data_IF_820199523921
#
_entry.id   IF_820199523921
#
_cell.length_a   1.000
_cell.length_b   1.000
_cell.length_c   1.000
_cell.angle_alpha   90.00
_cell.angle_beta   90.00
_cell.angle_gamma   90.00
#
_symmetry.space_group_name_H-M   'P 1'
#
loop_
_entity.id
_entity.type
_entity.pdbx_description
1 polymer ?
#
# COMPACT_ATOMS: atom_id res chain seq x y z
N UNK A 1 -9.57 -32.60 -28.56
CA UNK A 1 -10.55 -33.15 -27.59
C UNK A 1 -10.35 -34.44 -27.00
N UNK A 2 -10.98 -34.63 -26.05
CA UNK A 2 -10.77 -35.64 -25.28
C UNK A 2 -12.23 -36.39 -25.25
N UNK A 3 -11.71 -37.92 -25.46
CA UNK A 3 -12.76 -38.97 -25.50
C UNK A 3 -12.53 -39.84 -24.26
N UNK A 4 -13.63 -40.29 -23.69
CA UNK A 4 -13.65 -40.88 -22.63
C UNK A 4 -14.22 -42.58 -22.99
N UNK A 5 -13.98 -43.53 -23.42
CA UNK A 5 -14.83 -44.97 -23.64
C UNK A 5 -15.18 -45.65 -21.57
N UNK A 6 -15.69 -46.42 -21.87
CA UNK A 6 -16.02 -46.95 -20.49
C UNK A 6 -15.88 -48.52 -20.69
N UNK A 7 -15.27 -49.55 -20.17
CA UNK A 7 -15.00 -51.07 -20.36
C UNK A 7 -13.93 -50.95 -21.21
N UNK A 8 -13.51 -52.54 -21.28
CA UNK A 8 -12.84 -52.75 -22.17
C UNK A 8 -12.92 -51.82 -23.66
N UNK A 9 -11.95 -52.04 -24.21
CA UNK A 9 -11.58 -51.64 -25.28
C UNK A 9 -10.87 -52.54 -26.41
N UNK A 10 -12.11 -52.73 -26.97
CA UNK A 10 -12.38 -53.25 -28.30
C UNK A 10 -12.04 -52.96 -29.95
N UNK A 11 -11.89 -52.99 -30.79
CA UNK A 11 -11.48 -52.39 -31.89
C UNK A 11 -13.13 -51.87 -32.47
N UNK A 12 -14.20 -52.04 -32.47
CA UNK A 12 -14.96 -52.22 -32.99
C UNK A 12 -15.77 -50.83 -32.03
N UNK A 13 -14.97 -50.46 -30.84
CA UNK A 13 -15.59 -49.52 -29.73
C UNK A 13 -14.62 -48.48 -29.96
N UNK A 14 -12.93 -48.39 -30.33
CA UNK A 14 -12.91 -47.65 -30.79
C UNK A 14 -12.96 -47.13 -32.32
N UNK A 15 -13.35 -47.57 -33.23
CA UNK A 15 -14.00 -47.28 -34.24
C UNK A 15 -15.61 -46.58 -34.32
N UNK A 16 -16.52 -47.01 -33.39
CA UNK A 16 -17.39 -46.61 -32.94
C UNK A 16 -17.08 -44.92 -32.28
N UNK A 17 -16.06 -44.81 -31.55
CA UNK A 17 -15.75 -43.60 -30.87
C UNK A 17 -15.15 -42.74 -31.56
N UNK A 18 -14.23 -42.85 -32.52
CA UNK A 18 -14.04 -42.09 -33.71
C UNK A 18 -14.94 -41.20 -34.41
N UNK A 19 -15.91 -42.16 -35.02
CA UNK A 19 -17.27 -41.70 -35.60
C UNK A 19 -17.68 -40.72 -35.14
N UNK A 20 -17.95 -41.05 -33.99
CA UNK A 20 -18.91 -40.21 -33.05
C UNK A 20 -17.72 -38.54 -32.69
N UNK A 21 -16.66 -38.80 -32.67
CA UNK A 21 -15.70 -37.75 -32.52
C UNK A 21 -15.80 -37.13 -33.85
N UNK A 22 -15.93 -37.51 -35.26
CA UNK A 22 -16.04 -36.68 -36.55
C UNK A 22 -17.51 -36.26 -36.31
N UNK A 23 -18.40 -36.98 -36.36
CA UNK A 23 -19.98 -36.18 -35.93
C UNK A 23 -19.73 -34.86 -35.36
N UNK A 24 -19.10 -35.00 -34.12
CA UNK A 24 -18.98 -33.96 -33.10
C UNK A 24 -18.38 -32.81 -34.14
N UNK A 25 -17.22 -33.06 -34.72
CA UNK A 25 -16.20 -32.14 -35.02
C UNK A 25 -17.00 -31.06 -36.54
N UNK A 26 -17.55 -32.50 -37.15
CA UNK A 26 -18.58 -31.20 -38.74
C UNK A 26 -19.53 -30.85 -38.16
N UNK A 27 -20.47 -31.32 -36.98
CA UNK A 27 -21.26 -30.43 -36.62
C UNK A 27 -20.93 -29.08 -36.33
N UNK A 28 -19.40 -28.83 -35.45
CA UNK A 28 -19.47 -27.41 -35.14
C UNK A 28 -18.52 -26.56 -36.22
N UNK A 29 -17.81 -27.44 -37.20
CA UNK A 29 -17.22 -26.81 -38.37
C UNK A 29 -17.01 -27.95 -39.45
N UNK A 30 -18.22 -27.25 -40.22
CA UNK A 30 -17.90 -28.23 -41.30
C UNK A 30 -16.77 -28.30 -42.07
N UNK A 31 -16.62 -30.02 -42.61
CA UNK A 31 -15.12 -29.88 -43.33
C UNK A 31 -13.90 -30.30 -42.65
N UNK A 32 -13.96 -29.92 -41.59
CA UNK A 32 -12.80 -30.68 -40.66
C UNK A 32 -12.59 -31.32 -40.43
N UNK A 33 -10.94 -31.71 -40.14
CA UNK A 33 -10.33 -32.85 -40.21
C UNK A 33 -9.61 -32.59 -38.82
N UNK A 34 -9.38 -34.41 -38.71
CA UNK A 34 -8.39 -34.46 -37.49
C UNK A 34 -7.29 -34.79 -37.88
N UNK A 35 -5.78 -34.22 -37.71
CA UNK A 35 -4.57 -34.41 -37.95
C UNK A 35 -3.78 -34.45 -37.13
N UNK A 36 -3.01 -36.29 -36.88
CA UNK A 36 -2.53 -36.73 -35.74
C UNK A 36 -3.60 -37.15 -34.53
N UNK A 37 -3.16 -38.08 -34.01
CA UNK A 37 -3.99 -38.04 -32.44
C UNK A 37 -2.94 -39.36 -31.68
N UNK A 38 -2.74 -38.97 -30.31
CA UNK A 38 -1.76 -39.41 -29.37
C UNK A 38 -3.00 -40.54 -28.77
N UNK A 39 -3.00 -41.67 -28.89
CA UNK A 39 -3.55 -42.93 -28.19
C UNK A 39 -2.88 -43.07 -26.85
N UNK A 40 -3.56 -43.48 -25.92
CA UNK A 40 -2.93 -43.94 -24.34
C UNK A 40 -3.64 -44.83 -23.46
N UNK A 41 -3.19 -45.88 -24.00
CA UNK A 41 -3.80 -47.24 -23.42
C UNK A 41 -3.52 -47.71 -21.82
N UNK A 42 -3.91 -48.36 -20.86
CA UNK A 42 -3.38 -48.26 -19.92
C UNK A 42 -4.06 -49.62 -19.34
N UNK A 43 -3.30 -50.45 -19.40
CA UNK A 43 -3.75 -51.81 -19.54
C UNK A 43 -4.19 -51.99 -17.83
N UNK A 44 -4.64 -52.88 -17.39
CA UNK A 44 -5.32 -53.14 -16.28
C UNK A 44 -5.38 -54.46 -15.68
N UNK A 45 -5.19 -55.29 -14.88
CA UNK A 45 -5.51 -56.94 -14.58
C UNK A 45 -6.86 -56.80 -14.42
N UNK A 46 -7.33 -58.08 -14.10
CA UNK A 46 -8.79 -59.11 -13.49
C UNK A 46 -9.31 -57.72 -12.32
N UNK A 47 -8.67 -58.05 -11.45
CA UNK A 47 -8.66 -57.39 -10.30
C UNK A 47 -8.56 -55.52 -10.03
N UNK A 48 -8.29 -55.13 -11.37
CA UNK A 48 -8.09 -53.77 -11.55
C UNK A 48 -7.02 -52.90 -11.19
N UNK A 49 -6.17 -53.45 -10.84
CA UNK A 49 -4.96 -53.22 -11.07
C UNK A 49 -3.95 -52.84 -11.89
N UNK A 50 -3.19 -52.08 -11.87
CA UNK A 50 -2.10 -51.52 -13.31
C UNK A 50 -1.33 -52.28 -13.75
N UNK A 51 -1.25 -52.83 -14.90
CA UNK A 51 -0.27 -53.91 -15.55
C UNK A 51 0.57 -52.84 -16.09
N UNK A 52 2.22 -52.86 -16.08
CA UNK A 52 3.12 -52.10 -16.52
C UNK A 52 3.87 -52.95 -17.70
N UNK A 53 3.34 -52.49 -18.49
CA UNK A 53 3.42 -52.75 -19.93
C UNK A 53 5.03 -52.19 -20.74
N UNK A 54 6.45 -53.07 -20.32
CA UNK A 54 7.58 -52.25 -20.60
C UNK A 54 8.59 -53.27 -21.52
N UNK A 55 9.28 -53.06 -22.56
CA UNK A 55 10.23 -53.55 -23.02
C UNK A 55 10.99 -54.35 -22.32
N UNK A 56 12.39 -55.57 -22.75
CA UNK A 56 13.02 -55.45 -22.22
C UNK A 56 14.50 -55.09 -21.35
N UNK A 57 14.47 -53.80 -22.04
CA UNK A 57 15.10 -52.74 -20.92
C UNK A 57 14.48 -51.97 -20.53
N UNK A 58 13.33 -52.19 -20.12
CA UNK A 58 12.26 -51.53 -19.10
C UNK A 58 11.99 -50.40 -19.45
N UNK A 59 11.71 -49.96 -20.31
CA UNK A 59 11.34 -48.64 -21.22
C UNK A 59 9.50 -48.87 -21.57
N UNK A 60 8.44 -48.04 -21.20
CA UNK A 60 7.75 -47.74 -21.85
C UNK A 60 7.49 -49.02 -23.03
N UNK A 61 6.39 -49.43 -23.50
CA UNK A 61 6.55 -49.56 -25.30
C UNK A 61 5.33 -48.69 -25.90
N UNK A 62 6.03 -47.79 -26.90
CA UNK A 62 5.83 -46.94 -27.81
C UNK A 62 5.61 -47.54 -29.20
N UNK A 63 4.37 -47.68 -29.63
CA UNK A 63 3.65 -48.16 -31.11
C UNK A 63 3.53 -46.45 -31.44
N UNK A 64 4.75 -46.55 -32.73
CA UNK A 64 4.54 -44.97 -33.89
C UNK A 64 3.99 -45.52 -35.26
N UNK A 65 2.79 -45.57 -35.46
CA UNK A 65 2.19 -45.89 -36.79
C UNK A 65 2.23 -44.52 -37.60
N UNK A 66 3.22 -44.46 -38.24
CA UNK A 66 3.77 -43.53 -39.33
C UNK A 66 2.57 -43.64 -40.43
N UNK A 67 2.05 -42.53 -40.85
CA UNK A 67 1.04 -42.30 -41.96
C UNK A 67 1.59 -42.76 -43.29
N UNK A 68 1.31 -43.08 -43.95
CA UNK A 68 1.38 -43.54 -45.62
C UNK A 68 1.56 -42.46 -46.29
N UNK A 69 3.18 -42.77 -47.29
CA UNK A 69 3.45 -41.71 -48.30
C UNK A 69 2.55 -40.61 -48.71
N UNK A 70 2.56 -39.70 -48.72
CA UNK A 70 1.33 -38.50 -49.88
C UNK A 70 0.38 -38.36 -48.63
N UNK A 71 0.20 -38.71 -47.46
CA UNK A 71 -1.10 -38.50 -46.56
C UNK A 71 -0.76 -36.96 -46.04
N UNK A 72 -1.57 -35.85 -45.56
CA UNK A 72 -1.42 -34.41 -45.37
C UNK A 72 -1.35 -34.41 -43.55
N UNK A 73 0.10 -34.91 -42.67
CA UNK A 73 -0.15 -34.72 -41.32
C UNK A 73 -0.58 -33.52 -40.58
N UNK A 74 -0.36 -32.23 -41.01
CA UNK A 74 -0.72 -31.09 -40.73
C UNK A 74 -0.93 -30.04 -41.61
N UNK A 75 -2.15 -29.72 -42.15
CA UNK A 75 -1.86 -28.41 -43.28
C UNK A 75 -0.97 -27.42 -42.55
N UNK A 76 -0.08 -26.84 -43.70
CA UNK A 76 0.32 -25.61 -42.95
C UNK A 76 0.31 -24.46 -43.00
N UNK A 77 0.29 -23.82 -41.89
CA UNK A 77 -0.62 -22.28 -41.23
C UNK A 77 -0.28 -21.71 -42.72
N UNK A 78 -1.92 -21.18 -43.41
CA UNK A 78 -1.68 -19.76 -44.09
C UNK A 78 -1.23 -18.92 -43.86
N UNK A 79 -0.57 -17.85 -44.70
CA UNK A 79 0.32 -16.97 -44.50
C UNK A 79 -0.53 -15.76 -43.68
N UNK A 80 -1.76 -15.53 -44.02
CA UNK A 80 -2.71 -14.64 -43.21
C UNK A 80 -3.23 -15.21 -41.67
N UNK A 81 -3.13 -16.54 -41.42
CA UNK A 81 -3.51 -17.18 -39.91
C UNK A 81 -1.88 -17.00 -39.14
N UNK A 82 -0.43 -17.04 -39.78
CA UNK A 82 0.43 -16.68 -39.48
C UNK A 82 0.64 -15.61 -38.71
N UNK A 83 0.65 -14.20 -39.99
CA UNK A 83 0.56 -12.96 -39.35
C UNK A 83 -0.63 -12.73 -37.92
N UNK A 84 -1.99 -13.11 -38.34
CA UNK A 84 -2.71 -13.17 -37.14
C UNK A 84 -2.02 -13.45 -35.76
N UNK A 85 -1.50 -14.44 -35.78
CA UNK A 85 -0.55 -15.07 -34.78
C UNK A 85 0.34 -14.36 -34.01
N UNK A 86 1.20 -13.55 -35.03
CA UNK A 86 2.48 -12.58 -34.80
C UNK A 86 2.09 -10.76 -34.05
N UNK A 87 1.21 -10.51 -34.66
CA UNK A 87 0.17 -9.57 -34.38
C UNK A 87 -0.14 -9.86 -32.91
N UNK A 88 -0.63 -10.81 -32.09
CA UNK A 88 -1.52 -10.80 -30.70
C UNK A 88 -0.29 -11.08 -30.19
N UNK A 89 0.96 -11.94 -30.40
CA UNK A 89 2.21 -12.17 -29.69
C UNK A 89 2.66 -10.49 -29.39
N UNK A 90 3.08 -9.56 -30.60
CA UNK A 90 3.30 -8.20 -30.76
C UNK A 90 2.50 -7.44 -29.50
N UNK A 91 0.91 -7.17 -29.81
CA UNK A 91 -0.04 -6.79 -28.72
C UNK A 91 0.38 -7.34 -27.45
N UNK A 92 0.32 -8.34 -27.05
CA UNK A 92 0.36 -9.04 -25.84
C UNK A 92 1.57 -8.69 -25.47
N UNK A 93 3.10 -8.41 -25.91
CA UNK A 93 4.68 -7.54 -25.68
C UNK A 93 4.18 -6.54 -25.09
N UNK A 94 3.62 -5.63 -26.33
CA UNK A 94 3.45 -4.07 -26.12
C UNK A 94 2.75 -4.32 -24.74
N UNK A 95 1.57 -4.41 -24.17
CA UNK A 95 0.88 -4.63 -23.15
C UNK A 95 1.83 -5.03 -21.84
N UNK A 96 2.62 -5.77 -22.04
CA UNK A 96 3.19 -6.65 -20.83
C UNK A 96 4.37 -5.49 -20.61
N UNK A 97 4.97 -4.37 -21.92
CA UNK A 97 6.19 -3.26 -21.67
C UNK A 97 5.63 -2.17 -20.85
N UNK A 98 4.06 -2.11 -21.56
CA UNK A 98 3.44 -0.79 -20.63
C UNK A 98 2.89 -1.02 -19.19
N UNK A 99 2.57 -1.88 -19.12
CA UNK A 99 2.30 -2.40 -17.23
C UNK A 99 3.60 -2.56 -16.61
N UNK A 100 4.89 -3.17 -16.94
CA UNK A 100 5.79 -2.83 -16.36
C UNK A 100 6.47 -1.50 -16.29
N UNK A 101 6.63 -0.89 -17.33
CA UNK A 101 6.60 0.89 -16.58
C UNK A 101 5.68 1.31 -16.56
N UNK A 102 4.31 1.53 -16.51
CA UNK A 102 3.21 1.61 -15.14
C UNK A 102 3.97 1.25 -13.79
N UNK A 103 4.20 -0.32 -13.44
CA UNK A 103 4.69 -0.46 -12.30
C UNK A 103 5.68 0.24 -11.64
N UNK A 104 6.84 0.35 -12.56
CA UNK A 104 7.83 0.83 -12.71
C UNK A 104 7.87 1.98 -12.18
N UNK A 105 6.85 3.35 -12.74
CA UNK A 105 6.65 4.39 -12.09
C UNK A 105 5.87 4.78 -11.17
N UNK A 106 4.79 3.73 -10.41
CA UNK A 106 4.25 4.02 -9.20
C UNK A 106 5.46 3.15 -8.18
N UNK A 107 6.33 2.26 -8.26
CA UNK A 107 7.46 1.93 -7.78
C UNK A 107 8.04 3.39 -7.63
N UNK A 108 8.40 3.84 -8.32
CA UNK A 108 9.41 4.98 -8.43
C UNK A 108 8.70 6.37 -7.51
N UNK A 109 7.26 6.46 -7.56
CA UNK A 109 6.72 7.43 -6.27
C UNK A 109 6.46 6.83 -5.27
N UNK A 110 6.54 5.71 -4.80
CA UNK A 110 6.10 5.55 -3.85
C UNK A 110 7.22 5.37 -3.11
N UNK A 111 8.48 5.20 -3.63
CA UNK A 111 10.03 5.04 -3.00
C UNK A 111 10.46 6.39 -2.71
N UNK A 112 9.99 7.46 -3.67
CA UNK A 112 10.01 9.11 -3.55
C UNK A 112 9.46 9.81 -2.06
N UNK A 113 8.48 9.41 -2.49
CA UNK A 113 7.23 9.82 -1.65
C UNK A 113 7.52 9.04 0.19
N UNK A 114 8.11 7.63 -0.08
CA UNK A 114 8.39 7.28 1.39
C UNK A 114 10.14 8.16 1.62
N UNK A 115 10.94 8.45 0.84
CA UNK A 115 12.37 9.18 0.79
C UNK A 115 11.87 9.96 1.58
N UNK A 116 10.74 11.15 0.85
CA UNK A 116 10.40 12.37 1.57
C UNK A 116 10.03 12.12 3.17
N UNK A 117 8.68 11.34 3.38
CA UNK A 117 8.27 10.85 4.79
C UNK A 117 9.26 10.91 5.46
N UNK A 118 10.49 10.12 5.29
CA UNK A 118 11.43 9.46 6.02
C UNK A 118 12.46 10.89 6.75
N UNK A 119 12.47 11.76 5.43
CA UNK A 119 13.39 12.86 6.04
C UNK A 119 12.39 14.02 6.95
N UNK A 120 11.42 13.97 6.57
CA UNK A 120 10.67 14.64 7.52
C UNK A 120 10.17 14.30 9.09
N UNK A 121 10.30 12.43 9.10
CA UNK A 121 9.82 12.24 10.21
C UNK A 121 11.58 12.41 10.86
N UNK A 122 12.62 12.44 10.28
CA UNK A 122 13.93 12.55 11.14
C UNK A 122 14.29 13.84 11.61
N UNK A 123 13.38 15.13 11.02
CA UNK A 123 13.87 16.32 11.46
C UNK A 123 12.66 16.70 12.33
N UNK A 124 11.61 15.74 12.22
CA UNK A 124 10.56 16.17 13.77
C UNK A 124 10.86 15.91 14.96
N UNK A 125 11.58 14.47 14.60
CA UNK A 125 12.04 14.08 16.03
C UNK A 125 13.35 15.25 16.17
N UNK A 126 14.40 15.25 15.57
CA UNK A 126 15.40 16.58 15.90
C UNK A 126 14.74 17.77 16.94
N UNK A 127 14.10 18.25 16.27
CA UNK A 127 13.02 19.39 16.10
C UNK A 127 12.49 19.06 17.51
N UNK A 128 11.80 18.26 17.83
CA UNK A 128 11.16 17.86 19.09
C UNK A 128 12.19 17.74 20.08
N UNK A 129 13.33 17.11 20.17
CA UNK A 129 14.36 16.58 21.08
C UNK A 129 15.12 17.90 21.90
N UNK A 130 15.01 18.36 20.35
CA UNK A 130 15.90 20.30 21.04
C UNK A 130 14.35 21.10 21.30
N UNK A 131 13.04 20.61 21.26
CA UNK A 131 12.49 21.96 22.43
C UNK A 131 12.25 21.48 23.20
N UNK A 132 12.51 19.75 23.66
CA UNK A 132 11.68 19.43 24.80
C UNK A 132 13.24 19.92 25.82
N UNK A 133 14.81 19.75 25.36
CA UNK A 133 15.43 20.49 26.21
C UNK A 133 15.56 21.66 25.81
N UNK A 134 15.66 22.75 25.61
CA UNK A 134 15.08 24.17 25.19
C UNK A 134 14.16 24.62 26.68
N UNK A 135 12.87 23.74 26.53
CA UNK A 135 11.69 23.70 27.81
C UNK A 135 12.18 23.28 29.06
N UNK A 136 12.81 22.32 28.88
CA UNK A 136 13.82 21.59 29.98
C UNK A 136 14.70 22.85 30.91
N UNK A 137 15.63 23.22 30.50
CA UNK A 137 16.63 24.66 30.48
C UNK A 137 15.35 25.94 30.91
N UNK A 138 14.74 26.16 30.04
CA UNK A 138 14.35 27.75 30.65
C UNK A 138 13.60 27.59 31.84
N UNK A 139 12.66 26.15 32.04
CA UNK A 139 12.02 25.66 33.13
C UNK A 139 13.12 25.72 34.51
N UNK A 140 14.43 25.11 34.32
CA UNK A 140 15.39 25.25 35.26
C UNK A 140 16.13 26.66 35.76
N UNK A 141 15.86 27.23 34.88
CA UNK A 141 16.26 29.12 34.97
C UNK A 141 14.96 29.82 35.66
N UNK A 142 14.30 29.67 34.44
CA UNK A 142 12.76 30.94 34.61
C UNK A 142 11.72 30.66 34.70
N UNK A 143 11.22 29.65 35.80
CA UNK A 143 10.22 28.94 35.36
C UNK A 143 8.64 29.71 35.18
N UNK A 144 8.92 30.43 36.40
CA UNK A 144 7.62 31.54 36.66
C UNK A 144 7.72 32.22 35.57
N UNK A 145 8.37 33.17 34.92
CA UNK A 145 8.65 34.03 33.78
C UNK A 145 8.30 33.18 32.53
N UNK A 146 8.95 32.20 32.46
CA UNK A 146 8.18 31.31 31.25
C UNK A 146 6.43 30.72 31.00
N UNK A 147 6.44 30.51 31.77
CA UNK A 147 4.99 30.49 31.72
C UNK A 147 4.09 31.51 31.98
N UNK A 148 4.47 32.57 32.61
CA UNK A 148 3.59 33.87 32.46
C UNK A 148 3.32 34.33 31.37
N UNK A 149 4.39 33.92 30.32
CA UNK A 149 4.87 34.48 29.39
C UNK A 149 3.80 33.49 28.25
N UNK A 150 3.77 32.50 28.36
CA UNK A 150 3.11 31.33 27.61
C UNK A 150 1.92 31.82 27.81
N UNK A 151 1.15 31.86 29.05
CA UNK A 151 0.13 32.34 29.82
C UNK A 151 -0.49 33.27 28.75
N UNK A 152 0.28 34.69 28.79
CA UNK A 152 -0.40 36.05 28.14
C UNK A 152 -0.50 35.50 26.44
N UNK A 153 0.72 34.90 25.88
CA UNK A 153 0.36 34.46 24.79
C UNK A 153 -0.69 33.75 24.36
N UNK A 154 -1.35 32.95 25.48
CA UNK A 154 -2.57 32.24 25.12
C UNK A 154 -3.62 32.93 25.22
N UNK A 155 -3.80 34.20 26.49
CA UNK A 155 -4.61 35.56 26.75
C UNK A 155 -5.03 35.80 25.04
N UNK A 156 -3.58 36.44 24.53
CA UNK A 156 -3.74 37.27 23.26
C UNK A 156 -4.46 36.45 22.34
N UNK A 157 -3.86 35.15 21.81
CA UNK A 157 -4.67 34.82 21.30
C UNK A 157 -6.00 34.22 21.36
N UNK A 158 -6.62 33.93 22.37
CA UNK A 158 -7.77 33.33 22.48
C UNK A 158 -8.58 34.37 22.45
N UNK A 159 -8.21 35.68 22.61
CA UNK A 159 -9.40 36.81 22.87
C UNK A 159 -9.83 37.36 21.84
N UNK A 160 -8.28 37.23 20.75
CA UNK A 160 -8.78 37.47 19.27
C UNK A 160 -9.31 36.60 18.73
N UNK A 161 -9.15 35.31 18.85
CA UNK A 161 -9.99 34.03 17.49
C UNK A 161 -11.41 34.11 18.39
N UNK A 162 -11.89 34.15 19.63
CA UNK A 162 -13.11 34.02 20.61
C UNK A 162 -13.63 32.20 20.38
N UNK A 163 -12.06 31.55 20.44
CA UNK A 163 -12.74 30.00 19.92
C UNK A 163 -13.88 29.68 20.65
N UNK A 164 -15.27 29.02 20.22
CA UNK A 164 -16.64 28.70 20.64
C UNK A 164 -16.47 26.88 20.67
N UNK A 165 -17.42 26.56 21.92
CA UNK A 165 -17.39 25.16 21.93
C UNK A 165 -18.31 24.81 20.36
N UNK A 166 -17.58 23.38 19.90
CA UNK A 166 -18.51 22.90 18.88
C UNK A 166 -19.97 22.18 18.81
N UNK A 167 -19.60 21.52 20.11
CA UNK A 167 -20.77 20.46 20.41
C UNK A 167 -21.19 20.21 22.20
N UNK A 168 -22.08 19.52 22.10
CA UNK A 168 -22.51 19.74 23.75
C UNK A 168 -23.69 20.71 24.29
N UNK A 169 -23.62 20.76 25.14
CA UNK A 169 -24.64 21.59 25.98
C UNK A 169 -23.97 22.76 26.01
N UNK A 170 -22.87 23.62 26.03
CA UNK A 170 -22.28 24.98 26.26
C UNK A 170 -22.12 25.16 24.13
N UNK A 171 -22.25 24.83 23.57
CA UNK A 171 -22.38 24.84 21.87
C UNK A 171 -22.57 26.42 21.64
N UNK A 172 -21.25 27.18 21.15
CA UNK A 172 -21.71 28.55 20.76
C UNK A 172 -20.82 29.25 21.72
N UNK A 173 -20.82 28.84 23.11
CA UNK A 173 -19.80 29.63 24.22
C UNK A 173 -18.42 29.55 23.74
N UNK A 174 -18.34 30.91 24.27
CA UNK A 174 -16.73 31.02 24.41
C UNK A 174 -15.98 29.79 24.88
N UNK A 175 -14.69 29.19 24.39
CA UNK A 175 -13.95 28.22 25.46
C UNK A 175 -13.34 28.45 26.20
N UNK A 176 -13.16 27.79 27.20
CA UNK A 176 -12.34 28.38 28.51
C UNK A 176 -10.89 28.68 28.25
N UNK A 177 -10.12 29.33 28.69
CA UNK A 177 -8.78 30.52 28.69
C UNK A 177 -7.92 28.77 29.07
N UNK A 178 -6.74 27.87 28.22
CA UNK A 178 -6.23 27.11 28.91
C UNK A 178 -5.28 28.14 29.83
N UNK A 179 -4.60 27.24 30.64
CA UNK A 179 -3.16 27.77 31.19
C UNK A 179 -2.19 26.82 31.59
N UNK A 180 -1.50 27.27 31.42
CA UNK A 180 0.24 26.33 31.71
C UNK A 180 0.44 26.68 33.51
N UNK A 181 0.66 26.19 33.90
CA UNK A 181 1.72 25.88 35.44
C UNK A 181 2.64 24.79 35.47
N UNK A 182 3.19 24.82 36.30
CA UNK A 182 4.43 24.05 36.64
C UNK A 182 4.08 22.95 37.92
N UNK A 183 4.26 21.60 37.80
CA UNK A 183 3.82 20.65 38.21
C UNK A 183 5.11 19.41 38.66
N UNK A 184 5.72 19.58 39.60
CA UNK A 184 7.11 18.72 39.94
C UNK A 184 7.87 19.03 39.16
N UNK A 185 7.97 20.56 38.98
CA UNK A 185 8.96 21.17 37.66
C UNK A 185 8.89 21.03 36.36
N UNK A 186 7.69 20.27 35.87
CA UNK A 186 7.73 20.14 34.65
C UNK A 186 5.77 21.01 34.38
N UNK A 187 6.33 20.92 33.32
CA UNK A 187 5.28 22.34 32.46
C UNK A 187 3.82 21.54 32.35
N UNK A 188 2.82 21.68 33.02
CA UNK A 188 1.31 21.26 32.44
C UNK A 188 0.41 22.12 32.17
N UNK A 189 -0.57 21.80 31.19
CA UNK A 189 -1.49 22.23 30.61
C UNK A 189 -2.92 22.16 31.15
N UNK A 190 -3.74 22.91 31.80
CA UNK A 190 -5.10 22.95 32.53
C UNK A 190 -5.92 22.96 31.27
N UNK A 191 -7.27 22.66 30.97
CA UNK A 191 -8.13 22.96 30.31
C UNK A 191 -9.61 22.37 30.78
N UNK A 192 -10.32 23.12 31.02
CA UNK A 192 -11.79 23.09 31.73
C UNK A 192 -12.35 22.05 30.97
N UNK A 193 -12.67 21.38 30.03
CA UNK A 193 -12.56 20.07 28.88
C UNK A 193 -11.90 18.95 29.53
N UNK A 194 -11.15 18.72 30.73
CA UNK A 194 -10.23 17.47 31.01
C UNK A 194 -10.12 17.14 32.51
N UNK A 195 -10.56 16.11 32.70
CA UNK A 195 -10.59 15.49 34.37
C UNK A 195 -9.05 15.82 34.93
N UNK A 196 -7.98 16.28 33.83
CA UNK A 196 -6.80 15.99 34.11
C UNK A 196 -5.83 16.91 34.06
N UNK A 197 -5.01 17.67 34.67
CA UNK A 197 -4.10 18.39 33.61
C UNK A 197 -2.90 17.64 32.65
N UNK A 198 -2.51 18.15 31.76
CA UNK A 198 -1.83 17.44 30.76
C UNK A 198 -0.30 18.04 30.87
N UNK A 199 0.36 17.04 31.80
CA UNK A 199 2.04 16.98 31.74
C UNK A 199 2.76 17.14 29.93
N UNK A 200 3.07 18.36 29.69
CA UNK A 200 3.82 18.39 28.58
C UNK A 200 5.28 18.48 28.24
N UNK A 201 6.15 18.20 27.63
CA UNK A 201 7.42 18.03 27.79
C UNK A 201 8.43 19.40 26.70
N UNK A 202 7.03 20.26 25.97
CA UNK A 202 7.31 21.19 25.59
C UNK A 202 6.01 22.16 24.89
N UNK A 203 5.86 23.23 24.90
CA UNK A 203 4.64 23.88 24.78
C UNK A 203 4.02 24.04 23.37
N UNK A 204 5.41 23.42 22.53
CA UNK A 204 4.42 23.69 21.11
C UNK A 204 3.78 22.34 20.56
N UNK A 205 3.78 20.92 21.19
CA UNK A 205 3.44 20.07 20.79
C UNK A 205 3.52 18.60 21.20
N UNK A 206 3.28 17.41 20.55
CA UNK A 206 3.88 16.24 20.84
C UNK A 206 4.04 15.72 19.79
N UNK A 207 4.80 14.23 19.58
CA UNK A 207 4.71 13.48 18.27
C UNK A 207 3.92 12.52 18.14
N UNK A 208 2.55 12.35 17.40
CA UNK A 208 2.19 11.90 16.77
C UNK A 208 2.54 11.52 15.47
N UNK A 209 2.47 10.57 15.15
CA UNK A 209 2.66 9.42 14.03
C UNK A 209 4.10 9.62 13.49
N UNK A 210 5.04 10.03 14.65
CA UNK A 210 6.22 10.61 13.93
C UNK A 210 6.56 11.99 14.09
N UNK A 211 5.04 13.20 13.81
CA UNK A 211 5.46 14.31 13.36
C UNK A 211 5.30 15.46 14.63
N UNK A 212 5.44 16.12 14.68
CA UNK A 212 5.18 17.67 15.74
C UNK A 212 3.31 17.65 15.38
N UNK A 213 3.03 17.53 16.47
CA UNK A 213 1.41 18.08 16.48
C UNK A 213 0.87 18.56 17.50
N UNK A 214 0.29 19.74 17.00
CA UNK A 214 -0.09 20.49 18.37
C UNK A 214 -1.27 19.78 19.60
N UNK A 215 -1.17 20.85 20.66
CA UNK A 215 -1.79 19.67 21.28
C UNK A 215 -3.88 20.10 21.45
N UNK A 216 -4.23 21.39 19.83
CA UNK A 216 -5.05 21.61 19.84
C UNK A 216 -5.05 22.20 18.39
N UNK A 217 -5.79 21.93 16.82
CA UNK A 217 -5.70 22.76 15.54
C UNK A 217 -6.15 23.45 15.85
N UNK A 218 -6.92 23.95 16.78
CA UNK A 218 -7.55 25.08 16.10
C UNK A 218 -6.59 26.43 16.06
N UNK A 219 -6.68 27.41 15.21
CA UNK A 219 -6.06 28.62 15.22
C UNK A 219 -5.83 29.49 16.31
N UNK A 220 -6.64 29.25 17.20
CA UNK A 220 -6.26 30.15 18.34
C UNK A 220 -5.08 29.42 19.08
N UNK A 221 -5.17 28.28 18.87
CA UNK A 221 -4.22 27.72 19.50
C UNK A 221 -2.49 27.44 18.74
N UNK A 222 -2.78 27.50 17.37
CA UNK A 222 -1.71 27.31 16.44
C UNK A 222 -1.03 28.57 16.41
N UNK A 223 -1.97 30.23 16.49
CA UNK A 223 -1.35 31.69 16.79
C UNK A 223 -0.44 31.41 18.21
N UNK A 224 -0.99 30.79 19.29
CA UNK A 224 -0.17 30.81 20.41
C UNK A 224 0.93 29.93 20.03
N UNK A 225 1.30 28.71 19.12
CA UNK A 225 2.39 28.11 19.59
C UNK A 225 3.61 28.89 18.67
N UNK A 226 2.86 29.84 17.50
CA UNK A 226 3.96 30.45 16.98
C UNK A 226 4.84 31.49 17.95
N UNK A 227 3.84 32.30 19.19
CA UNK A 227 3.97 33.12 20.28
C UNK A 227 5.15 32.20 21.07
N UNK A 228 4.95 30.82 21.64
CA UNK A 228 5.62 30.08 22.10
C UNK A 228 7.02 30.09 21.69
N UNK A 229 7.50 29.92 20.56
CA UNK A 229 8.70 29.74 19.89
C UNK A 229 9.07 31.16 19.85
N UNK A 230 8.89 32.06 19.57
CA UNK A 230 9.36 33.36 20.06
C UNK A 230 9.56 33.63 21.28
N UNK A 231 8.72 33.07 22.19
CA UNK A 231 9.31 33.63 23.81
C UNK A 231 10.13 32.57 23.86
N UNK A 232 10.47 31.29 23.53
CA UNK A 232 11.48 30.51 23.79
C UNK A 232 12.74 31.09 23.13
N UNK A 233 12.46 31.76 22.33
CA UNK A 233 13.96 32.54 21.82
C UNK A 233 14.53 33.04 22.16
N UNK A 234 13.48 34.17 22.66
CA UNK A 234 14.16 35.64 23.21
C UNK A 234 14.67 35.42 24.96
N UNK A 235 14.29 34.54 25.26
CA UNK A 235 14.79 33.79 26.84
C UNK A 235 15.52 32.93 26.59
N UNK A 236 15.80 32.17 25.63
CA UNK A 236 16.86 30.92 25.24
C UNK A 236 17.87 31.58 24.46
N UNK A 237 18.02 32.66 23.82
CA UNK A 237 18.71 33.67 22.87
C UNK A 237 18.73 32.70 21.45
N UNK A 238 19.72 31.60 21.20
CA UNK A 238 19.42 31.08 20.20
C UNK A 238 18.51 29.64 20.22
N UNK A 239 17.62 29.86 19.24
CA UNK A 239 16.69 28.34 18.65
C UNK A 239 17.71 27.55 17.91
N UNK A 240 17.76 26.37 17.94
CA UNK A 240 18.47 25.14 17.35
C UNK A 240 17.88 25.08 16.06
N UNK A 241 19.00 25.73 14.88
CA UNK A 241 18.05 25.83 13.34
C UNK A 241 17.20 24.05 13.03
N UNK A 242 17.43 23.72 13.53
CA UNK A 242 16.76 21.97 13.46
C UNK A 242 14.95 21.98 14.00
N UNK A 243 15.07 23.09 14.99
CA UNK A 243 13.51 23.07 15.31
C UNK A 243 12.47 24.09 14.39
N UNK A 244 13.31 24.40 13.15
CA UNK A 244 12.46 25.45 12.19
C UNK A 244 12.15 24.41 10.82
N UNK A 245 10.71 24.20 10.03
CA UNK A 245 10.48 24.23 8.63
C UNK A 245 9.21 23.50 9.09
N UNK A 246 9.09 22.70 7.88
CA UNK A 246 7.48 22.41 7.60
C UNK A 246 7.03 21.24 8.27
N UNK A 247 8.09 20.56 9.32
CA UNK A 247 7.36 19.74 10.30
C UNK A 247 6.70 20.53 11.88
N UNK A 248 6.69 22.26 12.30
CA UNK A 248 6.12 22.43 12.81
C UNK A 248 4.71 22.60 12.53
N UNK A 249 3.86 22.23 13.24
CA UNK A 249 2.62 23.12 13.05
C UNK A 249 2.14 24.08 12.57
N UNK A 250 1.57 24.29 11.73
CA UNK A 250 1.11 25.52 10.69
C UNK A 250 0.54 26.45 11.46
N UNK A 251 0.45 27.28 11.92
CA UNK A 251 -0.88 28.75 12.02
C UNK A 251 -0.46 28.53 10.64
N UNK A 252 -2.37 29.35 10.34
CA UNK A 252 -2.13 29.98 8.80
C UNK A 252 -1.17 31.28 9.21
N UNK A 253 -0.35 31.20 7.59
CA UNK A 253 0.32 32.25 7.43
C UNK A 253 -0.40 33.51 7.46
N UNK A 254 -0.07 34.66 8.38
CA UNK A 254 -0.51 35.84 8.43
C UNK A 254 0.21 35.96 6.92
N UNK A 255 -0.81 36.39 5.89
CA UNK A 255 0.22 37.73 4.57
C UNK A 255 0.36 38.73 5.30
#
# INVERSE_FOLDING_TARGET
MRLKIKGEITQEQLAKALDEAVKVLESLQPGAKFYGANLYLTPYDTDGDLLTIVDERHHPLVLEITAQSGTIAKPALTAEAQQRRDAVREAKRQRANQLAERDRQELAEYNRKRQIQAVQITKAQIAFGALNELTSKLLASEPQVLVDRFNDAIRVSWHSHEPKEPHGPRKGELKPLPKFSIVDGKLSLFAASWKSPRLLLNPIGNLNSNLIAPVWTHDAWLVAVDSFLRIMRDMGGTIPEEIFGDHLPKGIAAD
#
